data_IF_506639541481
#
_entry.id   IF_506639541481
#
_cell.length_a   1.000
_cell.length_b   1.000
_cell.length_c   1.000
_cell.angle_alpha   90.00
_cell.angle_beta   90.00
_cell.angle_gamma   90.00
#
_symmetry.space_group_name_H-M   'P 1'
#
loop_
_entity.id
_entity.type
_entity.pdbx_description
1 polymer ?
#
# COMPACT_ATOMS: atom_id res chain seq x y z
N UNK A 1 -77.04 -2.59 -6.66
CA UNK A 1 -76.11 -2.44 -7.91
C UNK A 1 -75.99 -1.06 -7.37
N UNK A 2 -74.47 -0.73 -7.01
CA UNK A 2 -73.99 0.18 -6.74
C UNK A 2 -72.36 0.20 -7.17
N UNK A 3 -72.12 0.87 -7.83
CA UNK A 3 -71.03 1.10 -8.30
C UNK A 3 -69.41 1.44 -7.47
N UNK A 4 -68.65 0.67 -7.87
CA UNK A 4 -67.36 0.69 -7.03
C UNK A 4 -66.44 1.48 -8.34
N UNK A 5 -66.34 2.38 -8.17
CA UNK A 5 -65.24 3.36 -8.48
C UNK A 5 -63.77 2.70 -8.40
N UNK A 6 -62.97 2.04 -9.08
CA UNK A 6 -61.94 1.70 -9.08
C UNK A 6 -60.65 3.08 -8.36
N UNK A 7 -60.06 3.29 -7.46
CA UNK A 7 -58.92 4.35 -7.53
C UNK A 7 -57.64 3.27 -7.84
N UNK A 8 -57.18 4.43 -8.95
CA UNK A 8 -55.79 3.69 -9.58
C UNK A 8 -55.14 4.27 -8.25
N UNK A 9 -54.07 3.19 -8.03
CA UNK A 9 -52.84 3.43 -7.13
C UNK A 9 -51.98 4.14 -7.64
N UNK A 10 -51.72 5.24 -7.14
CA UNK A 10 -50.35 6.20 -7.13
C UNK A 10 -49.11 5.31 -7.24
N UNK A 11 -48.40 4.81 -8.64
CA UNK A 11 -47.12 4.40 -8.18
C UNK A 11 -46.54 5.06 -6.99
N UNK A 12 -45.28 4.58 -6.10
CA UNK A 12 -44.64 5.22 -5.25
C UNK A 12 -43.67 5.89 -6.17
N UNK A 13 -43.43 7.25 -5.76
CA UNK A 13 -42.37 8.18 -6.52
C UNK A 13 -41.11 7.44 -6.40
N UNK A 14 -40.61 6.47 -7.24
CA UNK A 14 -39.48 6.10 -7.31
C UNK A 14 -38.74 7.14 -7.99
N UNK A 15 -37.70 7.58 -6.81
CA UNK A 15 -36.58 8.67 -6.90
C UNK A 15 -35.21 8.31 -7.86
N UNK A 16 -35.46 8.90 -9.36
CA UNK A 16 -34.51 8.15 -10.21
C UNK A 16 -33.25 7.71 -9.38
N UNK A 17 -32.51 6.59 -9.39
CA UNK A 17 -31.41 6.04 -9.47
C UNK A 17 -30.71 7.79 -9.40
N UNK A 18 -29.74 8.54 -8.72
CA UNK A 18 -28.76 9.52 -8.82
C UNK A 18 -28.11 8.55 -10.27
N UNK A 19 -28.28 9.54 -11.09
CA UNK A 19 -27.20 9.60 -12.61
C UNK A 19 -26.09 9.02 -12.04
N UNK A 20 -25.48 7.98 -12.72
CA UNK A 20 -24.62 7.48 -12.35
C UNK A 20 -23.36 8.47 -11.87
N UNK A 21 -23.34 8.56 -10.35
CA UNK A 21 -21.95 9.63 -10.51
C UNK A 21 -20.38 8.44 -10.42
N UNK A 22 -19.70 8.90 -11.72
CA UNK A 22 -19.07 7.98 -12.15
C UNK A 22 -18.06 7.81 -10.61
N UNK A 23 -17.23 7.40 -10.43
CA UNK A 23 -16.29 6.89 -9.39
C UNK A 23 -15.34 7.54 -9.72
N UNK A 24 -15.08 8.11 -11.27
CA UNK A 24 -13.80 8.92 -11.59
C UNK A 24 -14.35 9.72 -12.52
N UNK A 25 -13.02 11.02 -12.72
CA UNK A 25 -13.18 12.14 -13.92
C UNK A 25 -13.56 11.66 -15.08
N UNK A 26 -15.23 11.96 -15.33
CA UNK A 26 -15.89 11.23 -16.83
C UNK A 26 -14.73 11.80 -17.82
N UNK A 27 -14.32 10.75 -19.26
CA UNK A 27 -14.08 11.45 -20.02
C UNK A 27 -13.85 12.71 -20.93
N UNK A 28 -15.11 12.89 -20.72
CA UNK A 28 -15.90 14.00 -21.25
C UNK A 28 -15.35 15.23 -20.42
N UNK A 29 -15.66 15.24 -18.88
CA UNK A 29 -15.25 16.51 -18.33
C UNK A 29 -13.74 16.64 -18.44
N UNK A 30 -12.86 15.52 -18.67
CA UNK A 30 -11.20 15.44 -18.56
C UNK A 30 -10.38 16.69 -20.16
N UNK A 31 -11.74 15.85 -21.40
CA UNK A 31 -11.57 16.25 -22.77
C UNK A 31 -12.06 17.87 -22.39
N UNK A 32 -13.18 18.32 -22.15
CA UNK A 32 -13.55 19.55 -22.02
C UNK A 32 -12.42 20.44 -21.27
N UNK A 33 -12.01 20.09 -20.25
CA UNK A 33 -11.06 20.65 -19.62
C UNK A 33 -9.41 21.10 -20.50
N UNK A 34 -9.40 20.17 -21.36
CA UNK A 34 -7.78 20.18 -22.22
C UNK A 34 -8.32 21.18 -23.17
N UNK A 35 -9.43 21.00 -23.82
CA UNK A 35 -9.84 21.58 -24.35
C UNK A 35 -9.72 23.44 -24.34
N UNK A 36 -10.38 23.54 -23.21
CA UNK A 36 -10.11 25.47 -22.13
C UNK A 36 -8.77 25.35 -21.88
N UNK A 37 -7.82 24.58 -21.76
CA UNK A 37 -6.19 24.20 -21.33
C UNK A 37 -5.70 24.88 -22.38
N UNK A 38 -6.09 24.24 -23.45
CA UNK A 38 -5.32 24.29 -24.69
C UNK A 38 -5.42 25.88 -25.50
N UNK A 39 -6.90 26.09 -25.33
CA UNK A 39 -7.41 27.62 -25.62
C UNK A 39 -6.54 28.53 -24.87
N UNK A 40 -6.07 28.43 -23.52
CA UNK A 40 -5.58 30.02 -23.01
C UNK A 40 -6.82 30.75 -22.09
N UNK A 41 -7.82 29.44 -21.74
CA UNK A 41 -8.85 30.58 -21.23
C UNK A 41 -8.68 30.03 -19.84
N UNK A 42 -7.62 31.10 -19.34
CA UNK A 42 -7.34 31.03 -17.49
C UNK A 42 -9.06 30.74 -16.67
N UNK A 43 -9.58 31.65 -16.76
CA UNK A 43 -10.84 32.14 -16.21
C UNK A 43 -11.96 30.65 -16.57
N UNK A 44 -11.54 30.19 -17.65
CA UNK A 44 -12.37 28.98 -17.59
C UNK A 44 -12.27 27.64 -17.24
N UNK A 45 -10.56 27.41 -17.04
CA UNK A 45 -9.87 27.04 -16.03
C UNK A 45 -9.99 26.64 -14.55
N UNK A 46 -10.11 27.89 -14.16
CA UNK A 46 -10.11 28.46 -12.61
C UNK A 46 -11.75 27.43 -12.38
N UNK A 47 -12.83 28.22 -13.37
CA UNK A 47 -14.15 27.54 -13.30
C UNK A 47 -14.37 26.56 -13.04
N UNK A 48 -13.93 25.48 -13.81
CA UNK A 48 -13.76 24.22 -13.93
C UNK A 48 -13.20 23.57 -12.46
N UNK A 49 -12.07 23.91 -12.16
CA UNK A 49 -11.31 23.14 -11.59
C UNK A 49 -12.29 23.56 -10.22
N UNK A 50 -12.89 24.60 -9.88
CA UNK A 50 -13.19 25.25 -8.68
C UNK A 50 -15.26 24.30 -8.95
N UNK A 51 -15.21 23.50 -9.55
CA UNK A 51 -16.89 22.61 -9.54
C UNK A 51 -15.99 21.18 -9.17
N UNK A 52 -14.55 20.83 -9.65
CA UNK A 52 -14.13 19.53 -8.65
C UNK A 52 -14.36 19.29 -7.34
N UNK A 53 -14.02 18.28 -7.24
CA UNK A 53 -13.24 17.48 -5.29
C UNK A 53 -11.25 18.25 -5.80
N UNK A 54 -10.98 18.01 -4.51
CA UNK A 54 -9.48 18.41 -4.39
C UNK A 54 -8.70 17.02 -5.25
N UNK A 55 -9.54 15.71 -4.56
CA UNK A 55 -9.04 14.60 -5.20
C UNK A 55 -9.55 14.18 -6.99
N UNK A 56 -9.90 14.80 -7.56
CA UNK A 56 -10.84 15.25 -8.65
C UNK A 56 -9.78 15.59 -9.66
N UNK A 57 -8.83 17.14 -8.78
CA UNK A 57 -8.52 17.61 -9.61
C UNK A 57 -6.42 17.45 -9.78
N UNK A 58 -6.59 16.23 -7.94
CA UNK A 58 -4.99 15.51 -8.21
C UNK A 58 -4.87 14.50 -9.33
N UNK A 59 -6.29 13.83 -9.48
CA UNK A 59 -6.15 12.82 -10.41
C UNK A 59 -5.86 13.41 -11.77
N UNK A 60 -6.47 14.89 -11.96
CA UNK A 60 -6.43 15.32 -13.33
C UNK A 60 -5.05 15.79 -13.53
N UNK A 61 -4.45 16.36 -12.95
CA UNK A 61 -3.15 17.29 -12.66
C UNK A 61 -1.97 15.65 -13.38
N UNK A 62 -2.09 14.41 -12.62
CA UNK A 62 -1.21 13.36 -12.68
C UNK A 62 -1.58 12.84 -14.27
N UNK A 63 -3.03 13.09 -14.84
CA UNK A 63 -2.74 13.15 -16.34
C UNK A 63 -2.37 14.12 -17.26
N UNK A 64 -2.00 14.97 -16.93
CA UNK A 64 -1.31 16.01 -17.70
C UNK A 64 0.06 15.76 -17.69
N UNK A 65 0.42 15.58 -18.84
CA UNK A 65 1.82 16.25 -19.41
C UNK A 65 2.63 17.30 -18.25
N UNK A 66 3.81 17.03 -18.08
CA UNK A 66 4.33 18.11 -17.52
C UNK A 66 4.34 19.40 -17.66
N UNK A 67 4.56 20.03 -19.20
CA UNK A 67 4.17 21.28 -19.17
C UNK A 67 2.26 22.24 -19.32
N UNK A 68 1.93 20.86 -19.42
CA UNK A 68 0.18 21.09 -19.29
C UNK A 68 0.17 21.40 -17.52
N UNK A 69 0.79 20.36 -16.82
CA UNK A 69 0.81 20.70 -15.47
C UNK A 69 1.13 21.94 -14.68
N UNK A 70 1.84 22.49 -14.95
CA UNK A 70 2.91 23.51 -15.38
C UNK A 70 1.57 24.99 -14.90
N UNK A 71 1.35 25.13 -16.45
CA UNK A 71 0.95 25.77 -16.42
C UNK A 71 -0.70 25.78 -15.61
N UNK A 72 -1.70 24.38 -15.49
CA UNK A 72 -2.18 24.65 -14.08
C UNK A 72 -2.07 25.30 -12.71
N UNK A 73 -0.48 24.46 -12.57
CA UNK A 73 -0.18 24.82 -11.20
C UNK A 73 -0.11 26.83 -11.11
N UNK A 74 0.15 27.09 -12.30
CA UNK A 74 0.23 28.81 -12.19
C UNK A 74 -0.93 29.81 -12.22
N UNK A 75 -2.09 29.03 -12.63
CA UNK A 75 -3.03 29.59 -12.66
C UNK A 75 -3.95 28.93 -11.52
N UNK A 76 -3.11 28.15 -11.02
CA UNK A 76 -3.86 27.92 -9.57
C UNK A 76 -3.53 28.94 -7.91
N UNK A 77 -2.17 28.69 -8.89
CA UNK A 77 -0.97 29.49 -7.82
C UNK A 77 -1.57 29.77 -6.22
N UNK A 78 -2.82 31.38 -6.73
CA UNK A 78 -3.12 31.72 -5.54
C UNK A 78 -4.16 31.15 -5.12
N UNK A 79 -4.92 30.52 -5.18
CA UNK A 79 -5.80 29.62 -5.24
C UNK A 79 -5.93 27.81 -4.69
N UNK A 80 -4.42 27.25 -4.48
CA UNK A 80 -4.28 26.36 -4.47
C UNK A 80 -4.31 25.32 -3.14
N UNK A 81 -5.49 24.40 -3.38
CA UNK A 81 -5.82 23.79 -2.05
C UNK A 81 -5.00 23.17 -1.37
N UNK A 82 -4.42 23.16 0.04
CA UNK A 82 -3.62 22.21 0.15
C UNK A 82 -3.74 20.60 0.19
N UNK A 83 -5.09 19.81 0.30
CA UNK A 83 -5.41 18.88 0.07
C UNK A 83 -5.46 18.26 -1.16
N UNK A 84 -4.94 18.82 -2.13
CA UNK A 84 -4.76 18.54 -3.91
C UNK A 84 -3.54 18.23 -3.58
N UNK A 85 -2.14 18.53 -3.04
CA UNK A 85 -1.21 18.12 -2.68
C UNK A 85 -1.02 17.08 -1.69
N UNK A 86 -1.34 16.48 -0.68
CA UNK A 86 -1.73 15.37 -0.40
C UNK A 86 -1.95 14.27 -0.99
N UNK A 87 -3.28 14.65 -2.02
CA UNK A 87 -3.36 13.68 -3.05
C UNK A 87 -3.17 13.31 -4.32
N UNK A 88 -1.59 13.92 -4.28
CA UNK A 88 -0.53 13.40 -5.82
C UNK A 88 0.65 12.48 -5.27
N UNK A 89 0.66 11.41 -6.57
CA UNK A 89 1.32 10.48 -6.50
C UNK A 89 3.01 11.17 -6.34
N UNK A 90 3.91 10.91 -5.72
CA UNK A 90 5.35 11.48 -5.24
C UNK A 90 5.87 12.07 -6.54
N UNK A 91 5.53 11.20 -7.43
CA UNK A 91 6.68 11.69 -8.84
C UNK A 91 5.82 13.31 -9.53
N UNK A 92 4.57 12.97 -9.35
CA UNK A 92 3.48 14.17 -9.79
C UNK A 92 3.99 15.37 -8.60
N UNK A 93 3.50 15.29 -7.40
CA UNK A 93 3.77 15.62 -6.31
C UNK A 93 5.25 16.63 -6.35
N UNK A 94 6.24 15.87 -6.72
CA UNK A 94 7.74 16.87 -6.60
C UNK A 94 7.74 17.73 -7.77
N UNK A 95 7.14 17.61 -8.84
CA UNK A 95 6.77 18.56 -10.15
C UNK A 95 6.21 19.36 -9.67
N UNK A 96 5.16 19.07 -9.05
CA UNK A 96 4.18 20.39 -8.64
C UNK A 96 4.69 21.20 -7.46
N UNK A 97 5.27 21.14 -6.72
CA UNK A 97 6.66 21.46 -5.68
C UNK A 97 7.12 22.59 -6.55
N UNK A 98 8.11 21.89 -7.04
CA UNK A 98 8.95 23.18 -8.22
C UNK A 98 8.30 23.70 -8.93
N UNK A 99 7.04 23.86 -9.20
CA UNK A 99 6.29 24.63 -10.23
C UNK A 99 5.34 25.75 -9.15
N UNK A 100 5.05 25.48 -7.97
CA UNK A 100 4.83 26.36 -6.55
C UNK A 100 5.71 26.92 -6.12
N UNK A 101 7.05 26.90 -5.94
CA UNK A 101 8.02 27.23 -5.78
C UNK A 101 7.97 27.67 -3.76
N UNK A 102 8.89 27.78 -3.45
CA UNK A 102 9.05 27.67 -2.21
C UNK A 102 8.05 28.68 -1.11
N UNK A 103 7.58 29.98 -1.76
CA UNK A 103 6.65 30.99 -0.94
C UNK A 103 5.38 30.20 -0.81
N UNK A 104 4.95 29.72 -2.42
CA UNK A 104 3.74 28.90 -2.02
C UNK A 104 3.84 27.73 -1.61
N UNK A 105 4.45 27.07 -1.87
CA UNK A 105 4.59 25.64 -0.68
C UNK A 105 4.52 26.06 0.56
N UNK A 106 5.31 27.07 1.01
CA UNK A 106 5.05 26.98 2.68
C UNK A 106 4.08 27.86 3.06
N UNK A 107 3.02 28.09 1.97
CA UNK A 107 1.83 29.03 2.45
C UNK A 107 0.43 27.48 1.98
N UNK A 108 0.83 27.07 1.43
CA UNK A 108 0.15 25.16 1.18
C UNK A 108 0.35 24.81 2.08
N UNK A 109 1.36 24.17 2.98
CA UNK A 109 1.92 23.47 3.97
C UNK A 109 1.31 23.74 5.40
N UNK A 110 1.77 25.28 5.53
CA UNK A 110 0.94 26.31 6.89
C UNK A 110 -0.68 25.68 7.11
N UNK A 111 -1.03 25.55 5.64
CA UNK A 111 -2.77 25.18 5.71
C UNK A 111 -3.34 23.87 5.85
N UNK A 112 -1.91 22.67 6.06
CA UNK A 112 -2.47 21.39 5.76
C UNK A 112 -2.71 21.02 7.28
N UNK A 113 -2.96 19.46 7.58
CA UNK A 113 -2.62 18.59 8.58
C UNK A 113 -1.64 18.44 8.64
N UNK A 114 -1.20 18.14 10.42
CA UNK A 114 0.38 18.00 10.64
C UNK A 114 0.61 17.03 10.17
N UNK A 115 0.52 15.98 9.78
CA UNK A 115 0.88 14.46 8.91
C UNK A 115 0.59 15.01 7.76
N UNK A 116 0.04 15.30 6.89
CA UNK A 116 0.19 15.78 5.32
C UNK A 116 1.35 16.96 5.71
N UNK A 117 1.78 17.54 5.83
CA UNK A 117 2.17 18.63 6.31
C UNK A 117 3.98 18.08 6.35
N UNK A 118 3.85 17.11 7.30
CA UNK A 118 5.36 16.30 7.65
C UNK A 118 5.64 15.70 6.70
N UNK A 119 4.83 14.38 6.22
CA UNK A 119 4.85 14.12 4.96
C UNK A 119 5.73 14.97 3.41
N UNK A 120 4.77 15.81 3.42
CA UNK A 120 5.16 16.94 2.30
C UNK A 120 7.01 17.47 2.08
N UNK A 121 7.00 17.79 3.68
CA UNK A 121 8.13 18.26 3.67
C UNK A 121 9.39 17.27 3.60
N UNK A 122 8.88 15.82 4.16
CA UNK A 122 9.72 14.92 4.48
C UNK A 122 10.59 14.47 3.36
N UNK A 123 9.51 14.51 1.91
CA UNK A 123 10.02 14.28 0.53
C UNK A 123 10.81 15.40 -0.24
N UNK A 124 10.83 16.54 0.41
CA UNK A 124 11.97 17.39 -0.17
C UNK A 124 13.43 17.11 0.36
N UNK A 125 14.02 18.11 -0.74
CA UNK A 125 15.68 17.71 -0.85
C UNK A 125 16.22 18.65 0.52
N UNK A 126 17.24 18.37 0.78
CA UNK A 126 17.49 18.74 2.09
C UNK A 126 17.45 20.78 1.95
N UNK A 127 17.77 20.91 1.31
CA UNK A 127 18.26 22.62 0.66
C UNK A 127 16.87 23.43 0.77
N UNK A 128 15.60 22.20 -0.24
CA UNK A 128 14.30 22.84 -0.24
C UNK A 128 13.54 22.96 0.97
N UNK A 129 14.13 21.62 1.90
CA UNK A 129 13.21 21.76 3.39
C UNK A 129 13.86 22.88 4.76
N UNK A 130 15.12 23.01 4.22
CA UNK A 130 15.25 24.32 4.85
C UNK A 130 14.76 25.54 4.58
N UNK A 131 15.00 25.89 3.49
CA UNK A 131 13.93 26.46 2.78
C UNK A 131 12.81 27.09 3.22
N UNK A 132 11.90 25.82 2.75
CA UNK A 132 10.27 25.97 3.51
C UNK A 132 10.00 25.87 4.91
N UNK A 133 10.88 25.17 5.63
CA UNK A 133 10.81 25.57 7.33
C UNK A 133 11.62 26.84 7.59
N UNK A 134 12.12 27.60 6.84
CA UNK A 134 12.25 28.84 7.50
C UNK A 134 11.55 29.68 6.80
N UNK A 135 10.22 29.68 6.10
CA UNK A 135 9.42 30.49 5.20
C UNK A 135 7.90 29.97 6.46
N UNK A 136 7.57 28.87 6.99
CA UNK A 136 6.68 28.51 7.76
C UNK A 136 6.90 29.10 8.69
N UNK A 137 4.96 29.53 9.31
CA UNK A 137 4.75 30.02 10.95
C UNK A 137 5.98 29.13 11.60
N UNK A 138 6.32 29.75 12.80
CA UNK A 138 6.79 29.34 13.80
C UNK A 138 6.34 28.09 14.42
N UNK A 139 5.07 28.06 15.02
CA UNK A 139 4.52 26.89 15.77
C UNK A 139 4.46 26.16 15.09
N UNK A 140 4.05 25.68 13.39
CA UNK A 140 3.76 24.61 12.50
C UNK A 140 5.16 23.97 12.14
N UNK A 141 6.10 25.13 12.01
CA UNK A 141 7.48 24.64 11.56
C UNK A 141 8.03 23.65 12.96
N UNK A 142 7.84 24.08 14.47
CA UNK A 142 7.89 23.24 15.63
C UNK A 142 7.22 21.98 15.07
N UNK A 143 6.07 22.20 15.10
CA UNK A 143 5.21 20.27 15.12
C UNK A 143 6.10 19.59 14.09
N UNK A 144 6.50 20.40 12.74
CA UNK A 144 7.30 19.80 12.05
C UNK A 144 8.80 18.94 12.35
N UNK A 145 9.03 20.09 12.76
CA UNK A 145 10.72 19.57 13.01
C UNK A 145 10.62 18.90 14.26
N UNK A 146 9.20 18.73 15.11
CA UNK A 146 9.38 17.16 16.04
C UNK A 146 9.14 16.05 15.24
N UNK A 147 8.31 15.96 14.42
CA UNK A 147 7.73 15.12 13.29
C UNK A 147 9.03 14.59 12.59
N UNK A 148 9.52 14.96 11.59
CA UNK A 148 10.57 14.46 11.10
C UNK A 148 12.04 13.50 12.14
N UNK A 149 11.70 14.31 13.41
CA UNK A 149 12.57 13.09 14.17
C UNK A 149 12.28 11.28 14.59
N UNK A 150 11.06 11.91 14.34
CA UNK A 150 10.49 10.01 14.59
C UNK A 150 11.08 9.41 12.98
N UNK A 151 10.95 7.80 13.53
CA UNK A 151 11.56 6.74 12.19
C UNK A 151 10.29 6.78 11.09
N UNK A 152 10.74 6.92 9.62
CA UNK A 152 10.29 7.00 8.82
C UNK A 152 8.97 5.74 9.19
N UNK A 153 7.66 5.42 8.09
CA UNK A 153 6.55 4.43 8.41
C UNK A 153 6.22 3.92 9.95
N UNK A 154 6.07 4.81 10.36
CA UNK A 154 5.84 4.73 11.54
C UNK A 154 5.12 5.49 12.78
N UNK A 155 4.31 5.33 13.68
CA UNK A 155 2.86 6.18 14.05
C UNK A 155 3.21 7.22 14.64
N UNK A 156 4.55 7.88 14.60
CA UNK A 156 5.05 9.57 14.97
C UNK A 156 4.35 10.37 14.01
N UNK A 157 4.98 9.35 12.38
CA UNK A 157 4.89 10.12 11.08
C UNK A 157 3.47 10.39 10.86
N UNK A 158 2.70 9.23 11.08
CA UNK A 158 1.21 9.22 10.46
C UNK A 158 0.25 9.78 11.74
N UNK A 159 0.76 10.62 12.49
CA UNK A 159 -0.19 11.05 13.65
C UNK A 159 -0.24 12.46 13.48
N UNK A 160 -1.52 13.12 13.19
CA UNK A 160 -2.43 14.16 13.33
C UNK A 160 -1.92 14.76 14.98
N UNK A 161 -1.35 16.09 14.91
CA UNK A 161 -0.87 16.49 16.39
C UNK A 161 -2.39 17.36 16.73
N UNK A 162 -3.10 17.42 16.22
CA UNK A 162 -4.77 18.06 16.53
C UNK A 162 -5.37 17.38 16.94
N UNK A 163 -5.88 17.73 18.51
CA UNK A 163 -6.01 16.09 18.65
C UNK A 163 -7.24 16.96 19.88
N UNK A 164 -8.64 16.48 20.09
CA UNK A 164 -9.69 16.77 20.70
C UNK A 164 -9.06 15.94 22.36
N UNK A 165 -8.78 16.82 23.31
CA UNK A 165 -8.49 16.06 24.29
C UNK A 165 -9.43 17.03 25.97
N UNK A 166 -9.90 16.35 26.70
CA UNK A 166 -10.64 17.19 27.55
C UNK A 166 -10.20 15.92 28.82
N UNK A 167 -10.16 16.87 30.01
CA UNK A 167 -9.71 16.11 31.60
C UNK A 167 -10.86 15.39 31.64
N UNK A 168 -10.79 14.16 32.86
CA UNK A 168 -11.47 13.22 33.31
C UNK A 168 -12.54 13.97 34.15
N UNK A 169 -12.28 14.60 34.89
CA UNK A 169 -13.18 15.12 35.78
C UNK A 169 -14.58 16.67 35.13
N UNK A 170 -14.55 16.52 33.65
CA UNK A 170 -15.09 17.14 33.23
C UNK A 170 -17.04 16.51 33.12
N UNK A 171 -18.11 17.07 32.34
CA UNK A 171 -18.79 16.68 32.25
C UNK A 171 -19.09 16.77 30.66
N UNK A 172 -20.35 15.78 30.18
CA UNK A 172 -20.78 15.67 28.83
C UNK A 172 -20.95 17.58 28.63
N UNK A 173 -21.38 18.03 29.70
CA UNK A 173 -22.27 19.78 28.92
C UNK A 173 -21.08 20.25 29.22
N UNK A 174 -20.35 20.38 29.88
CA UNK A 174 -18.38 20.97 29.73
C UNK A 174 -18.11 20.87 28.23
N UNK A 175 -17.66 19.77 28.39
CA UNK A 175 -16.90 19.28 26.71
C UNK A 175 -17.95 19.43 25.66
N UNK A 176 -19.12 19.43 25.45
CA UNK A 176 -19.76 19.78 24.58
C UNK A 176 -19.62 21.74 24.31
N UNK A 177 -19.73 22.34 25.58
CA UNK A 177 -19.99 23.67 25.49
C UNK A 177 -18.05 23.97 25.20
N UNK A 178 -17.37 23.53 25.32
CA UNK A 178 -16.21 23.17 25.35
C UNK A 178 -15.76 23.32 23.26
N UNK A 179 -16.38 22.35 22.75
CA UNK A 179 -16.07 21.97 21.65
C UNK A 179 -16.84 23.48 20.69
N UNK A 180 -18.61 23.94 21.06
CA UNK A 180 -18.63 24.77 20.52
C UNK A 180 -18.19 26.17 20.52
N UNK A 181 -17.67 26.44 21.69
CA UNK A 181 -16.82 27.64 22.22
C UNK A 181 -15.65 27.93 21.36
N UNK A 182 -14.92 26.90 21.21
CA UNK A 182 -13.58 26.83 20.42
C UNK A 182 -14.37 26.91 18.86
N UNK A 183 -15.14 26.35 18.42
CA UNK A 183 -15.63 26.68 17.12
C UNK A 183 -16.15 28.44 16.71
N UNK A 184 -16.51 29.00 18.13
CA UNK A 184 -17.02 30.32 17.85
C UNK A 184 -16.01 31.50 18.10
N UNK A 185 -15.07 30.63 18.13
CA UNK A 185 -13.54 31.60 18.41
C UNK A 185 -12.69 32.05 17.18
N UNK A 186 -12.91 31.17 16.27
CA UNK A 186 -11.82 30.69 15.24
C UNK A 186 -10.55 30.65 15.53
N UNK A 187 -10.30 30.04 16.86
CA UNK A 187 -9.44 29.02 17.03
C UNK A 187 -9.10 28.30 16.45
N UNK A 188 -7.99 27.88 15.31
CA UNK A 188 -7.92 27.09 14.33
C UNK A 188 -7.74 25.08 15.74
N UNK A 189 -7.25 25.58 16.76
CA UNK A 189 -7.04 24.66 18.07
C UNK A 189 -7.30 23.00 17.78
N UNK A 190 -8.62 23.15 16.89
CA UNK A 190 -9.05 21.96 17.02
C UNK A 190 -9.06 21.72 15.82
N UNK A 191 -8.93 19.68 15.28
CA UNK A 191 -8.91 19.46 14.10
C UNK A 191 -10.61 19.76 13.28
N UNK A 192 -10.88 19.84 12.06
CA UNK A 192 -11.90 20.08 11.21
C UNK A 192 -12.63 18.96 10.77
N UNK A 193 -12.19 17.49 11.65
CA UNK A 193 -12.59 16.30 11.18
C UNK A 193 -11.92 15.68 12.80
N UNK A 194 -13.06 14.56 13.72
CA UNK A 194 -13.04 14.09 14.59
C UNK A 194 -13.76 13.24 14.98
N UNK A 195 -13.41 12.20 15.35
CA UNK A 195 -14.12 11.48 15.53
C UNK A 195 -14.39 10.61 17.29
N UNK A 196 -13.01 11.09 18.05
CA UNK A 196 -13.16 11.07 18.82
C UNK A 196 -12.88 11.70 20.02
N UNK A 197 -12.88 11.78 21.34
CA UNK A 197 -12.66 12.90 22.11
C UNK A 197 -11.80 12.03 23.26
N UNK A 198 -10.35 12.34 23.42
CA UNK A 198 -9.75 11.64 24.03
C UNK A 198 -9.97 12.25 25.56
N UNK A 199 -9.84 11.33 26.78
CA UNK A 199 -9.81 12.26 28.23
C UNK A 199 -8.52 11.62 28.57
N UNK A 200 -7.71 12.52 29.25
CA UNK A 200 -6.87 12.54 29.91
C UNK A 200 -6.23 12.84 31.11
N UNK A 201 -5.51 12.52 32.02
CA UNK A 201 -5.29 12.51 33.05
C UNK A 201 -4.88 14.08 33.38
N UNK A 202 -4.16 14.34 35.06
CA UNK A 202 -3.75 15.59 35.26
C UNK A 202 -2.08 15.74 34.56
N UNK A 203 -1.92 14.87 34.54
CA UNK A 203 -0.34 14.18 33.86
C UNK A 203 -0.16 14.35 31.99
N UNK A 204 -1.63 14.66 31.34
CA UNK A 204 -1.70 14.35 30.15
C UNK A 204 -1.72 12.88 29.22
N UNK A 205 -2.19 11.92 30.36
CA UNK A 205 -1.74 11.02 29.82
C UNK A 205 -3.19 10.00 29.52
N UNK A 206 -3.22 9.62 28.16
CA UNK A 206 -4.83 9.36 27.99
C UNK A 206 -5.34 8.11 28.50
N UNK A 207 -6.47 8.69 29.31
CA UNK A 207 -7.44 7.77 30.19
C UNK A 207 -8.66 6.68 29.69
N UNK A 208 -8.59 7.52 28.75
CA UNK A 208 -10.08 6.60 28.06
C UNK A 208 -10.11 7.16 26.42
N UNK A 209 -10.83 6.89 25.50
CA UNK A 209 -11.87 7.89 24.87
C UNK A 209 -13.15 7.66 24.59
N UNK A 210 -14.16 8.56 23.73
CA UNK A 210 -14.94 8.82 23.84
C UNK A 210 -15.66 9.13 22.49
N UNK A 211 -16.36 8.31 21.88
CA UNK A 211 -16.98 8.44 20.49
C UNK A 211 -18.36 9.81 20.90
N UNK A 212 -17.58 10.43 19.48
CA UNK A 212 -18.61 11.79 19.51
C UNK A 212 -20.11 11.47 19.69
N UNK A 213 -20.56 10.12 18.81
CA UNK A 213 -21.79 9.53 18.99
C UNK A 213 -22.69 9.16 20.25
N UNK A 214 -21.44 8.48 21.08
CA UNK A 214 -22.20 8.51 22.73
C UNK A 214 -21.83 9.84 23.48
N UNK A 215 -21.07 10.64 23.39
CA UNK A 215 -21.18 11.95 23.81
C UNK A 215 -22.41 12.79 23.35
N UNK A 216 -22.70 12.95 22.28
CA UNK A 216 -24.04 13.34 21.71
C UNK A 216 -25.24 12.87 22.45
N UNK A 217 -25.03 10.95 22.49
CA UNK A 217 -26.57 10.93 23.00
C UNK A 217 -26.47 10.56 24.96
N UNK A 218 -25.33 11.41 25.56
CA UNK A 218 -25.70 11.26 26.67
C UNK A 218 -26.49 12.67 27.28
N UNK A 219 -26.32 12.33 29.02
CA UNK A 219 -26.98 13.54 29.00
C UNK A 219 -25.89 14.32 29.59
N UNK A 220 -26.36 16.00 29.54
CA UNK A 220 -25.09 16.69 30.25
C UNK A 220 -24.38 16.89 31.61
N UNK A 221 -25.07 16.44 32.41
CA UNK A 221 -24.50 16.25 34.11
C UNK A 221 -23.84 15.09 33.88
N UNK A 222 -23.92 14.04 33.66
CA UNK A 222 -23.18 12.77 33.20
C UNK A 222 -21.41 12.94 33.42
N UNK A 223 -20.60 12.72 34.03
CA UNK A 223 -18.88 12.94 33.62
C UNK A 223 -18.31 12.16 32.69
N UNK A 224 -17.67 12.33 32.08
CA UNK A 224 -17.25 12.06 30.57
C UNK A 224 -16.20 10.69 31.22
N UNK A 225 -15.89 10.53 32.55
CA UNK A 225 -14.92 8.95 33.25
C UNK A 225 -16.16 8.51 33.31
N UNK A 226 -17.66 8.25 33.61
CA UNK A 226 -18.38 7.28 33.54
C UNK A 226 -18.96 6.85 32.29
N UNK A 227 -18.42 7.48 31.10
CA UNK A 227 -18.89 6.82 29.71
C UNK A 227 -17.86 6.61 29.14
N UNK A 228 -16.96 7.15 29.26
CA UNK A 228 -15.20 6.62 28.27
C UNK A 228 -15.00 5.45 28.40
N UNK A 229 -14.64 5.07 27.00
CA UNK A 229 -14.00 3.44 26.70
C UNK A 229 -12.31 3.77 27.13
N UNK A 230 -12.29 2.69 28.65
CA UNK A 230 -10.99 3.17 29.03
C UNK A 230 -10.53 1.50 28.42
N UNK A 231 -10.51 0.42 27.50
CA UNK A 231 -10.11 0.03 26.87
C UNK A 231 -9.54 0.36 25.49
N UNK A 232 -9.25 1.15 25.57
CA UNK A 232 -8.78 2.10 24.13
C UNK A 232 -6.94 1.71 23.87
N UNK A 233 -6.88 1.10 22.30
CA UNK A 233 -5.39 1.12 21.95
C UNK A 233 -4.60 2.37 22.20
N UNK A 234 -3.43 2.13 22.81
CA UNK A 234 -2.66 3.18 22.92
C UNK A 234 -1.49 2.61 21.71
N UNK A 235 -1.13 3.59 20.79
CA UNK A 235 0.13 3.51 19.79
C UNK A 235 1.13 3.83 20.27
N UNK A 236 2.57 3.37 20.78
CA UNK A 236 3.69 3.81 20.92
C UNK A 236 4.44 4.74 19.85
N UNK A 237 4.97 6.30 19.42
CA UNK A 237 5.35 6.92 18.34
C UNK A 237 6.22 6.04 17.61
N UNK A 238 6.74 4.73 17.96
CA UNK A 238 7.74 4.06 17.44
C UNK A 238 7.40 2.82 16.38
N UNK A 239 5.92 2.69 16.78
CA UNK A 239 5.18 1.61 16.07
C UNK A 239 4.93 1.93 14.55
N UNK A 240 5.56 1.06 13.73
CA UNK A 240 5.37 0.81 12.45
C UNK A 240 4.02 1.16 11.90
N UNK A 241 3.96 1.72 10.16
CA UNK A 241 2.53 1.68 10.18
C UNK A 241 1.88 0.44 9.62
N UNK A 242 2.55 -0.58 8.64
CA UNK A 242 1.67 -1.63 8.94
C UNK A 242 1.27 -2.57 10.00
N UNK A 243 1.92 -2.03 11.01
CA UNK A 243 1.23 -2.54 12.49
C UNK A 243 0.17 -1.47 12.96
N UNK A 244 0.08 -0.32 12.92
CA UNK A 244 -1.19 0.47 12.89
C UNK A 244 -1.84 0.17 12.13
N UNK A 245 -1.92 -0.12 11.08
CA UNK A 245 -3.31 -0.55 9.96
C UNK A 245 -3.83 -1.53 10.07
N UNK A 246 -2.74 -3.01 10.32
CA UNK A 246 -3.28 -4.04 11.14
C UNK A 246 -3.85 -3.83 12.56
N UNK A 247 -3.86 -2.96 13.25
CA UNK A 247 -4.58 -3.26 14.31
C UNK A 247 -5.55 -1.84 14.13
N UNK A 248 -5.49 -1.15 13.98
CA UNK A 248 -7.28 -0.28 13.34
C UNK A 248 -8.53 -1.49 12.46
N UNK A 249 -7.76 -2.39 11.64
CA UNK A 249 -8.60 -3.45 10.90
C UNK A 249 -8.90 -4.23 11.70
N UNK A 250 -8.26 -5.17 13.06
CA UNK A 250 -8.09 -5.68 13.15
C UNK A 250 -9.44 -5.88 14.66
N UNK A 251 -9.58 -4.10 15.21
CA UNK A 251 -9.46 -3.70 16.37
C UNK A 251 -11.08 -2.85 15.76
N UNK A 252 -11.69 -2.24 14.59
CA UNK A 252 -12.39 -1.68 13.97
C UNK A 252 -12.19 -0.10 14.52
N UNK A 253 -11.25 0.07 14.34
CA UNK A 253 -11.00 1.78 14.66
C UNK A 253 -11.00 2.60 14.20
N UNK A 254 -11.78 3.33 14.47
CA UNK A 254 -12.09 5.09 13.74
C UNK A 254 -10.68 5.76 13.64
N UNK A 255 -10.15 5.95 15.14
CA UNK A 255 -8.94 7.00 15.69
C UNK A 255 -8.43 6.12 16.53
N UNK A 256 -7.18 6.20 16.87
CA UNK A 256 -6.51 5.84 17.75
C UNK A 256 -5.40 6.63 18.68
N UNK A 257 -5.03 7.37 19.80
CA UNK A 257 -4.08 8.38 20.45
C UNK A 257 -2.68 7.53 20.36
N UNK A 258 -2.27 8.26 20.32
CA UNK A 258 -0.23 7.89 19.97
C UNK A 258 -0.21 8.41 21.39
N UNK A 259 1.17 7.73 21.24
CA UNK A 259 1.88 8.45 22.79
C UNK A 259 3.30 7.99 22.75
N UNK A 260 3.99 8.98 23.53
CA UNK A 260 5.56 8.74 23.59
C UNK A 260 5.97 7.66 24.57
N UNK A 261 7.32 8.19 25.29
CA UNK A 261 7.92 6.68 25.64
C UNK A 261 7.43 7.00 27.15
N UNK A 262 6.98 8.31 27.50
CA UNK A 262 6.45 8.66 28.93
C UNK A 262 5.07 8.40 28.82
N UNK A 263 4.72 7.64 28.15
CA UNK A 263 2.81 7.49 27.92
C UNK A 263 2.05 8.88 27.81
N UNK A 264 2.72 9.82 27.50
CA UNK A 264 1.94 11.26 26.94
C UNK A 264 1.37 11.41 25.59
N UNK A 265 -0.13 11.58 25.70
CA UNK A 265 -0.56 11.66 24.38
C UNK A 265 0.24 12.85 23.42
N UNK A 266 0.38 12.41 22.62
CA UNK A 266 1.56 13.59 21.33
C UNK A 266 0.46 13.42 20.09
N UNK A 267 -0.15 13.06 20.00
CA UNK A 267 -1.15 13.00 18.92
C UNK A 267 -2.09 12.16 18.47
N UNK A 268 -2.99 11.37 17.73
CA UNK A 268 -3.85 10.31 17.14
C UNK A 268 -3.40 10.11 15.83
N UNK A 269 -3.78 9.16 15.38
CA UNK A 269 -4.70 8.43 13.80
C UNK A 269 -5.81 8.58 13.38
N UNK A 270 -6.32 8.73 12.08
CA UNK A 270 -7.42 8.52 12.11
C UNK A 270 -7.19 7.44 10.89
N UNK A 271 -9.13 7.19 10.64
CA UNK A 271 -9.08 5.82 9.72
C UNK A 271 -8.91 6.35 8.29
N UNK A 272 -9.23 7.70 7.92
CA UNK A 272 -8.44 7.80 6.40
C UNK A 272 -6.65 7.72 6.34
N UNK A 273 -5.86 7.99 7.31
CA UNK A 273 -4.43 8.14 6.85
C UNK A 273 -4.46 6.63 6.74
N UNK A 274 -4.79 5.79 7.25
CA UNK A 274 -4.90 4.45 7.56
C UNK A 274 -5.17 3.56 6.32
N UNK A 275 -6.51 4.27 5.71
CA UNK A 275 -6.48 3.48 4.60
C UNK A 275 -5.79 3.85 3.60
N UNK A 276 -4.93 5.26 3.38
CA UNK A 276 -3.85 5.51 2.85
C UNK A 276 -2.40 4.48 2.80
N UNK A 277 -2.20 4.04 4.03
CA UNK A 277 -1.80 3.54 4.47
C UNK A 277 -1.49 1.64 3.96
N UNK A 278 -2.78 1.69 3.55
CA UNK A 278 -2.99 0.24 3.67
C UNK A 278 -2.82 0.47 1.95
N UNK A 279 -2.91 1.29 0.84
CA UNK A 279 -3.24 0.93 -0.27
C UNK A 279 -1.84 0.65 -0.66
N UNK A 280 -0.92 2.37 0.13
CA UNK A 280 0.54 2.22 0.35
C UNK A 280 1.38 0.40 0.04
N UNK A 281 1.07 0.12 1.62
CA UNK A 281 1.64 -0.97 1.50
C UNK A 281 1.36 -1.84 0.83
N UNK A 282 0.01 -2.18 0.55
CA UNK A 282 -0.17 -3.03 -1.04
C UNK A 282 0.10 -2.79 -2.40
N UNK A 283 0.99 -1.80 -2.49
CA UNK A 283 1.01 -1.16 -3.89
C UNK A 283 2.58 -1.73 -3.65
N UNK A 284 3.48 -1.46 -2.83
CA UNK A 284 4.62 -1.44 -2.32
C UNK A 284 4.91 -2.86 -2.61
N UNK A 285 4.79 -4.12 -1.81
CA UNK A 285 4.48 -5.50 -1.85
C UNK A 285 3.77 -6.02 -3.04
N UNK A 286 2.93 -5.30 -3.93
CA UNK A 286 3.15 -5.62 -5.59
C UNK A 286 4.57 -5.22 -6.69
N UNK A 287 4.98 -4.32 -6.27
CA UNK A 287 5.32 -3.42 -6.79
C UNK A 287 6.59 -4.51 -6.35
N UNK A 288 7.19 -4.76 -4.91
CA UNK A 288 8.77 -5.14 -4.72
C UNK A 288 8.60 -6.81 -5.16
N UNK A 289 7.57 -7.52 -5.24
CA UNK A 289 7.37 -8.77 -6.09
C UNK A 289 7.64 -9.06 -7.28
N UNK A 290 7.56 -7.94 -8.11
CA UNK A 290 8.13 -7.55 -9.81
C UNK A 290 9.03 -7.72 -9.63
N UNK A 291 10.16 -6.73 -8.85
CA UNK A 291 11.42 -5.94 -8.95
C UNK A 291 11.18 -4.79 -8.90
N UNK A 292 9.93 -3.77 -9.28
CA UNK A 292 9.84 -2.57 -9.17
C UNK A 292 9.48 -1.46 -8.49
N UNK A 293 10.03 -0.08 -8.75
CA UNK A 293 9.55 0.93 -7.59
C UNK A 293 8.28 1.27 -8.24
N UNK A 294 8.01 1.97 -6.78
CA UNK A 294 6.77 2.57 -6.70
C UNK A 294 6.86 4.02 -7.33
N UNK A 295 5.66 4.50 -8.26
CA UNK A 295 6.14 5.63 -9.11
C UNK A 295 6.35 5.83 -10.45
N UNK A 296 7.09 3.93 -10.72
CA UNK A 296 7.61 3.97 -11.90
C UNK A 296 6.85 4.37 -13.08
N UNK A 297 5.56 4.39 -12.93
CA UNK A 297 4.80 5.08 -14.06
C UNK A 297 5.18 6.21 -14.60
N UNK A 298 5.07 7.45 -13.60
CA UNK A 298 5.28 8.80 -13.61
C UNK A 298 6.97 9.29 -14.18
N UNK A 299 7.83 8.34 -13.80
CA UNK A 299 9.01 8.76 -13.79
C UNK A 299 10.09 8.85 -14.81
N UNK A 300 10.90 9.86 -15.47
CA UNK A 300 11.72 9.82 -16.61
C UNK A 300 12.25 8.07 -16.88
N UNK A 301 12.18 7.92 -18.51
CA UNK A 301 12.55 6.93 -18.83
C UNK A 301 13.94 6.29 -18.33
N UNK A 302 14.91 7.39 -18.24
CA UNK A 302 16.15 7.33 -17.99
C UNK A 302 15.82 6.67 -16.64
N UNK A 303 15.38 7.09 -15.07
CA UNK A 303 16.20 6.66 -14.17
C UNK A 303 15.00 5.41 -13.48
N UNK A 304 13.62 5.20 -14.41
CA UNK A 304 13.13 3.64 -14.89
C UNK A 304 14.26 2.76 -15.43
N UNK A 305 14.66 3.50 -16.31
CA UNK A 305 15.81 2.03 -16.82
C UNK A 305 17.07 2.19 -15.72
N UNK A 306 17.50 2.72 -14.81
CA UNK A 306 18.53 2.72 -14.28
C UNK A 306 17.84 2.21 -13.02
N UNK A 307 16.93 2.29 -12.38
CA UNK A 307 15.94 1.77 -11.45
C UNK A 307 15.90 -0.06 -11.60
N UNK A 308 15.33 -0.22 -12.67
CA UNK A 308 14.65 -1.83 -13.53
C UNK A 308 16.53 -2.57 -13.78
N UNK A 309 17.17 -1.24 -14.23
CA UNK A 309 18.64 -2.15 -14.26
C UNK A 309 19.49 -3.30 -13.37
N UNK A 310 19.35 -2.91 -11.97
CA UNK A 310 20.03 -3.17 -10.78
C UNK A 310 19.56 -4.72 -10.59
N UNK A 311 18.21 -4.37 -11.04
CA UNK A 311 17.27 -5.85 -10.19
C UNK A 311 17.19 -6.94 -11.74
N UNK A 312 17.48 -6.44 -12.64
CA UNK A 312 17.78 -7.25 -14.25
C UNK A 312 19.07 -7.85 -13.96
N UNK A 313 20.40 -6.87 -13.44
CA UNK A 313 21.52 -7.88 -13.68
C UNK A 313 21.95 -8.51 -12.56
N UNK A 314 21.03 -8.67 -11.46
CA UNK A 314 20.63 -9.86 -10.23
C UNK A 314 20.49 -10.85 -10.86
N UNK A 315 19.05 -10.68 -11.97
CA UNK A 315 18.60 -11.75 -12.20
C UNK A 315 19.59 -12.63 -13.24
N UNK A 316 19.83 -11.78 -14.42
CA UNK A 316 20.99 -12.27 -15.22
C UNK A 316 22.20 -12.63 -14.68
N UNK A 317 22.71 -12.63 -13.23
CA UNK A 317 23.68 -13.49 -12.00
C UNK A 317 23.09 -14.60 -11.68
N UNK A 318 22.03 -14.48 -11.33
CA UNK A 318 20.91 -16.28 -11.14
C UNK A 318 21.11 -16.99 -12.19
N UNK A 319 20.62 -16.37 -13.43
CA UNK A 319 20.12 -17.31 -14.80
C UNK A 319 21.91 -17.71 -15.17
N UNK A 320 22.99 -17.04 -15.15
CA UNK A 320 24.30 -17.73 -15.43
C UNK A 320 24.58 -18.40 -14.26
N UNK A 321 24.29 -18.69 -13.42
CA UNK A 321 24.33 -19.95 -12.26
C UNK A 321 23.17 -21.47 -12.61
N UNK A 322 22.15 -21.26 -13.14
CA UNK A 322 21.17 -22.14 -13.76
C UNK A 322 21.74 -22.71 -15.02
N UNK A 323 22.79 -21.81 -15.46
CA UNK A 323 23.11 -21.98 -16.88
C UNK A 323 24.39 -23.10 -16.42
N UNK A 324 25.52 -22.39 -15.52
CA UNK A 324 26.37 -23.41 -15.03
C UNK A 324 26.13 -24.64 -15.05
N UNK A 325 24.85 -25.04 -14.16
CA UNK A 325 24.69 -26.19 -13.85
C UNK A 325 23.95 -27.19 -15.08
N UNK A 326 23.31 -26.65 -16.28
CA UNK A 326 23.01 -27.21 -17.66
C UNK A 326 24.78 -27.55 -18.16
N UNK A 327 25.89 -26.58 -18.04
CA UNK A 327 26.95 -27.02 -18.07
C UNK A 327 28.07 -28.19 -17.89
N UNK A 328 27.22 -28.62 -16.51
CA UNK A 328 28.19 -29.63 -15.68
C UNK A 328 27.49 -31.18 -16.83
N UNK A 329 26.38 -31.17 -17.52
CA UNK A 329 25.43 -32.20 -18.22
C UNK A 329 25.69 -31.89 -20.18
N UNK A 330 26.73 -31.28 -20.06
CA UNK A 330 27.04 -31.05 -21.87
C UNK A 330 26.72 -32.64 -22.76
N UNK A 331 27.89 -33.08 -22.19
CA UNK A 331 28.04 -34.63 -22.88
C UNK A 331 26.42 -35.18 -22.53
N UNK A 332 25.94 -35.13 -21.76
CA UNK A 332 24.65 -35.73 -21.38
C UNK A 332 23.79 -34.78 -22.20
N UNK A 333 23.46 -34.05 -22.84
CA UNK A 333 22.66 -33.51 -23.44
C UNK A 333 23.05 -33.65 -24.97
N UNK A 334 24.47 -33.87 -25.45
CA UNK A 334 25.39 -33.78 -26.61
C UNK A 334 24.14 -35.37 -27.08
N UNK A 335 24.54 -36.21 -26.26
CA UNK A 335 23.61 -37.52 -26.83
C UNK A 335 22.26 -37.28 -26.84
N UNK A 336 21.47 -36.26 -26.41
CA UNK A 336 20.23 -36.40 -26.25
C UNK A 336 19.61 -35.52 -26.13
N UNK A 337 19.88 -34.36 -27.29
CA UNK A 337 18.70 -33.33 -27.96
C UNK A 337 17.54 -32.87 -27.21
N UNK A 338 16.92 -33.87 -27.21
CA UNK A 338 15.14 -34.01 -26.68
C UNK A 338 15.49 -33.42 -25.30
N UNK A 339 16.40 -33.78 -24.72
CA UNK A 339 16.86 -33.41 -23.07
C UNK A 339 16.69 -31.44 -23.38
N UNK A 340 17.82 -31.10 -24.23
CA UNK A 340 17.51 -29.94 -23.87
C UNK A 340 16.19 -28.76 -24.65
N UNK A 341 15.29 -29.81 -25.48
CA UNK A 341 13.92 -28.98 -25.52
C UNK A 341 12.54 -28.97 -24.15
N UNK A 342 13.31 -30.18 -23.25
CA UNK A 342 12.29 -30.39 -22.18
C UNK A 342 12.57 -29.25 -21.23
N UNK A 343 13.79 -29.07 -20.82
CA UNK A 343 14.30 -28.06 -19.58
C UNK A 343 13.34 -26.77 -19.94
N UNK A 344 13.26 -26.31 -20.38
CA UNK A 344 12.04 -25.11 -19.92
C UNK A 344 10.92 -25.03 -19.39
N UNK A 345 10.31 -26.66 -19.82
CA UNK A 345 9.44 -27.14 -19.39
C UNK A 345 8.99 -27.21 -17.55
N UNK A 346 10.49 -27.44 -17.50
CA UNK A 346 11.01 -28.10 -16.21
C UNK A 346 11.13 -26.90 -14.99
N UNK A 347 12.01 -26.06 -15.67
CA UNK A 347 12.38 -24.61 -14.97
C UNK A 347 10.89 -23.78 -14.77
N UNK A 348 10.37 -23.67 -15.88
CA UNK A 348 9.13 -22.61 -16.00
C UNK A 348 7.51 -22.91 -15.07
N UNK A 349 7.71 -24.89 -14.88
CA UNK A 349 6.90 -25.29 -13.92
C UNK A 349 6.97 -25.33 -12.82
N UNK A 350 8.32 -25.28 -12.43
CA UNK A 350 9.23 -24.94 -10.77
C UNK A 350 8.71 -23.62 -10.23
N UNK A 351 9.36 -22.74 -11.92
CA UNK A 351 9.44 -21.20 -11.42
C UNK A 351 7.56 -20.90 -10.96
N UNK A 352 6.74 -20.89 -11.59
CA UNK A 352 5.03 -20.64 -11.46
C UNK A 352 4.47 -21.20 -10.59
N UNK A 353 4.80 -22.51 -9.97
CA UNK A 353 4.45 -23.43 -9.01
C UNK A 353 5.03 -22.77 -7.70
N UNK A 354 5.85 -22.07 -7.51
CA UNK A 354 6.84 -21.40 -6.09
C UNK A 354 6.26 -20.22 -6.53
N UNK A 355 6.25 -19.11 -7.20
CA UNK A 355 5.67 -17.83 -7.55
C UNK A 355 4.25 -17.98 -6.68
N UNK A 356 3.08 -19.42 -7.13
CA UNK A 356 2.22 -19.18 -6.45
C UNK A 356 1.99 -19.55 -4.98
N UNK A 357 2.79 -20.21 -4.40
CA UNK A 357 3.34 -20.66 -2.99
C UNK A 357 3.87 -19.46 -2.19
N UNK A 358 4.51 -18.28 -2.90
CA UNK A 358 5.38 -17.40 -2.63
C UNK A 358 3.94 -16.42 -2.16
N UNK A 359 3.51 -15.63 -3.27
CA UNK A 359 2.88 -14.77 -3.04
C UNK A 359 1.62 -14.98 -2.24
N UNK A 360 1.18 -16.56 -1.52
CA UNK A 360 -0.18 -16.87 -0.34
C UNK A 360 0.90 -16.77 0.64
N UNK A 361 2.50 -17.24 0.58
CA UNK A 361 2.90 -16.48 1.75
C UNK A 361 3.31 -15.42 2.32
N UNK A 362 4.02 -15.08 1.47
CA UNK A 362 4.14 -13.47 1.88
C UNK A 362 2.63 -12.32 2.31
N UNK A 363 1.65 -13.00 1.51
CA UNK A 363 1.00 -12.57 1.84
C UNK A 363 0.08 -12.46 3.51
N UNK A 364 0.44 -13.96 3.66
CA UNK A 364 0.01 -14.29 4.90
C UNK A 364 0.49 -13.90 5.90
N UNK A 365 2.08 -13.69 5.64
CA UNK A 365 3.28 -12.77 6.54
C UNK A 365 2.30 -11.44 6.86
N UNK A 366 2.22 -10.44 5.65
CA UNK A 366 1.59 -8.89 6.07
C UNK A 366 0.56 -9.41 6.85
N UNK A 367 -0.45 -10.05 6.38
CA UNK A 367 -2.14 -10.07 7.58
C UNK A 367 -1.29 -11.06 8.71
N UNK A 368 -0.18 -11.01 8.93
CA UNK A 368 0.46 -12.07 10.53
C UNK A 368 -0.33 -13.29 10.14
N UNK A 369 -1.20 -13.79 9.66
CA UNK A 369 -2.02 -15.10 9.16
C UNK A 369 -0.62 -16.38 9.58
N UNK A 370 0.69 -16.17 8.88
CA UNK A 370 1.54 -17.25 9.00
C UNK A 370 2.46 -16.09 10.36
N UNK A 371 2.93 -17.39 10.94
CA UNK A 371 3.47 -16.87 12.32
C UNK A 371 5.01 -18.35 12.87
N UNK A 372 5.62 -17.89 13.69
CA UNK A 372 6.47 -19.14 13.70
C UNK A 372 5.86 -20.34 14.33
N UNK A 373 4.12 -19.86 15.19
CA UNK A 373 3.87 -21.08 15.67
C UNK A 373 2.93 -22.00 15.01
N UNK A 374 2.72 -21.42 13.34
CA UNK A 374 1.99 -22.16 12.62
C UNK A 374 2.41 -22.31 11.00
N UNK A 375 3.97 -22.08 11.04
CA UNK A 375 4.73 -22.13 9.90
C UNK A 375 4.72 -23.87 9.55
N UNK A 376 5.07 -24.35 10.63
CA UNK A 376 5.22 -25.80 10.38
C UNK A 376 4.16 -26.66 9.63
N UNK A 377 3.01 -26.37 10.27
CA UNK A 377 1.50 -27.37 8.97
C UNK A 377 1.51 -26.15 7.99
N UNK A 378 1.75 -24.98 7.74
CA UNK A 378 1.69 -24.21 6.44
C UNK A 378 2.71 -25.07 5.14
N UNK A 379 4.06 -25.11 6.16
CA UNK A 379 4.88 -25.99 5.33
C UNK A 379 4.63 -27.19 4.56
N UNK A 380 4.05 -28.31 6.04
CA UNK A 380 3.66 -29.19 5.60
C UNK A 380 1.98 -29.83 4.36
N UNK A 381 1.37 -28.51 4.41
CA UNK A 381 0.58 -28.08 3.52
C UNK A 381 0.79 -27.96 2.40
N UNK A 382 1.75 -27.31 2.11
CA UNK A 382 2.31 -26.61 0.38
C UNK A 382 3.00 -28.12 -0.07
N UNK A 383 3.99 -28.89 0.83
CA UNK A 383 4.50 -30.03 0.65
C UNK A 383 3.69 -30.82 -0.25
N UNK A 384 2.53 -31.42 0.64
CA UNK A 384 1.42 -32.08 0.15
C UNK A 384 0.92 -31.50 -1.24
N UNK A 385 0.94 -30.32 -1.17
CA UNK A 385 0.31 -29.52 -2.60
C UNK A 385 1.20 -29.76 -3.49
N UNK A 386 2.27 -29.83 -3.62
CA UNK A 386 3.59 -29.48 -4.40
C UNK A 386 3.84 -31.04 -4.66
N UNK A 387 3.28 -32.40 -3.61
CA UNK A 387 3.33 -33.61 -4.09
C UNK A 387 2.16 -34.21 -4.84
N UNK A 388 0.88 -33.71 -4.32
CA UNK A 388 0.28 -33.93 -5.36
C UNK A 388 0.15 -33.32 -6.92
N UNK A 389 0.09 -31.98 -7.21
CA UNK A 389 0.52 -31.56 -8.36
C UNK A 389 1.70 -32.03 -9.14
N UNK A 390 2.73 -32.59 -8.36
CA UNK A 390 3.81 -32.90 -9.27
C UNK A 390 3.76 -34.61 -9.65
N UNK A 391 2.80 -35.32 -8.84
CA UNK A 391 2.12 -36.41 -9.92
C UNK A 391 1.79 -36.68 -10.91
N UNK A 392 0.43 -35.45 -10.51
CA UNK A 392 -0.61 -34.90 -11.92
C UNK A 392 0.48 -34.32 -12.87
N UNK A 393 1.13 -33.44 -12.86
CA UNK A 393 2.09 -33.04 -14.05
C UNK A 393 3.17 -34.10 -14.34
N UNK A 394 3.66 -34.86 -13.32
CA UNK A 394 4.37 -36.10 -14.16
C UNK A 394 3.82 -36.87 -15.17
N UNK A 395 2.52 -37.32 -14.51
CA UNK A 395 1.78 -38.36 -15.24
C UNK A 395 1.15 -37.80 -16.73
N UNK A 396 0.86 -36.60 -16.72
CA UNK A 396 1.00 -35.30 -18.10
C UNK A 396 2.04 -35.31 -18.69
N UNK A 397 3.09 -35.00 -18.37
CA UNK A 397 4.09 -34.54 -19.46
C UNK A 397 4.93 -35.67 -19.88
N UNK A 398 4.68 -36.72 -18.95
CA UNK A 398 5.72 -37.93 -18.92
C UNK A 398 4.59 -38.55 -19.97
N UNK A 399 3.58 -38.41 -20.26
CA UNK A 399 2.53 -39.01 -21.60
C UNK A 399 3.41 -38.16 -23.06
N UNK A 400 3.15 -37.05 -22.69
CA UNK A 400 3.43 -35.87 -23.83
C UNK A 400 4.85 -36.07 -24.37
N UNK A 401 5.79 -36.60 -23.38
CA UNK A 401 7.22 -36.73 -24.16
C UNK A 401 7.24 -37.84 -24.66
N UNK A 402 6.57 -38.98 -24.00
CA UNK A 402 6.29 -40.52 -24.83
C UNK A 402 5.98 -39.90 -26.07
N UNK A 403 4.89 -39.56 -26.31
CA UNK A 403 4.07 -39.31 -27.97
C UNK A 403 5.22 -38.42 -28.81
N UNK A 404 5.66 -37.64 -28.02
CA UNK A 404 6.46 -36.68 -28.64
C UNK A 404 8.00 -37.22 -29.47
N UNK A 405 8.50 -37.61 -28.56
CA UNK A 405 9.50 -38.55 -28.30
C UNK A 405 9.96 -39.86 -28.87
N UNK A 406 8.58 -40.59 -28.45
CA UNK A 406 8.74 -41.86 -28.71
C UNK A 406 9.68 -42.61 -27.41
N UNK A 407 10.07 -42.19 -26.75
CA UNK A 407 10.73 -43.55 -25.94
C UNK A 407 9.90 -42.71 -24.20
N UNK A 408 9.74 -43.88 -23.73
CA UNK A 408 8.75 -43.88 -22.15
C UNK A 408 9.86 -43.44 -21.36
N UNK A 409 11.18 -44.46 -21.60
CA UNK A 409 12.18 -43.56 -20.22
C UNK A 409 12.19 -42.26 -20.37
N UNK A 410 12.23 -41.52 -21.51
CA UNK A 410 12.25 -39.93 -21.25
C UNK A 410 11.32 -39.47 -20.64
N UNK A 411 9.85 -39.69 -20.57
CA UNK A 411 9.01 -39.73 -19.99
C UNK A 411 8.68 -39.78 -18.70
N UNK A 412 9.29 -40.77 -18.21
CA UNK A 412 9.77 -41.44 -16.76
C UNK A 412 10.41 -40.41 -16.58
N UNK A 413 11.86 -40.20 -16.82
CA UNK A 413 12.74 -39.38 -16.24
C UNK A 413 12.51 -37.66 -16.10
N UNK A 414 11.68 -36.89 -16.96
CA UNK A 414 11.13 -35.87 -17.02
C UNK A 414 9.70 -35.69 -15.66
N UNK A 415 9.06 -36.91 -15.78
CA UNK A 415 8.29 -37.34 -14.81
C UNK A 415 8.33 -36.88 -13.49
N UNK A 416 9.84 -37.85 -12.97
CA UNK A 416 9.81 -38.12 -11.61
C UNK A 416 11.13 -36.58 -11.33
N UNK A 417 11.58 -36.06 -12.55
CA UNK A 417 11.87 -34.45 -12.21
C UNK A 417 10.93 -33.30 -12.09
N UNK A 418 9.84 -33.53 -12.73
CA UNK A 418 8.78 -32.64 -12.49
C UNK A 418 8.23 -32.66 -10.79
N UNK A 419 8.30 -34.09 -10.26
CA UNK A 419 7.82 -34.12 -8.94
C UNK A 419 8.61 -33.51 -7.80
N UNK A 420 9.53 -33.80 -8.17
CA UNK A 420 11.03 -33.74 -6.86
C UNK A 420 11.03 -31.98 -6.98
N UNK A 421 11.15 -31.00 -8.04
CA UNK A 421 11.00 -29.72 -8.66
C UNK A 421 9.68 -29.00 -8.29
N UNK A 422 8.23 -29.62 -7.88
CA UNK A 422 7.16 -28.85 -7.40
C UNK A 422 7.43 -28.81 -5.99
N UNK A 423 7.86 -30.23 -5.44
CA UNK A 423 8.05 -30.44 -4.23
C UNK A 423 9.22 -29.35 -3.80
N UNK A 424 10.33 -28.84 -4.33
CA UNK A 424 11.00 -27.81 -4.12
C UNK A 424 10.48 -26.28 -3.99
N UNK A 425 9.72 -26.32 -4.98
CA UNK A 425 8.25 -24.87 -4.92
C UNK A 425 7.89 -24.73 -4.25
N UNK A 426 6.89 -26.11 -3.85
CA UNK A 426 6.14 -25.77 -2.17
C UNK A 426 6.90 -25.38 -1.29
N UNK A 427 8.29 -25.86 -0.88
CA UNK A 427 8.77 -25.56 0.15
C UNK A 427 9.89 -24.86 -0.07
N UNK A 428 10.02 -23.97 -0.97
CA UNK A 428 10.71 -22.90 -1.10
C UNK A 428 10.00 -21.24 -1.00
N UNK A 429 9.26 -21.44 -1.93
CA UNK A 429 8.02 -20.63 -1.55
C UNK A 429 7.21 -20.15 -0.27
N UNK A 430 7.20 -20.99 0.34
CA UNK A 430 7.02 -21.25 2.12
C UNK A 430 8.20 -20.73 2.69
N UNK A 431 9.43 -21.83 2.57
CA UNK A 431 10.70 -20.78 3.75
C UNK A 431 11.46 -19.75 3.21
N UNK A 432 11.12 -19.45 2.07
CA UNK A 432 12.08 -18.54 1.53
C UNK A 432 11.71 -17.05 2.57
N UNK A 433 10.13 -16.29 2.28
CA UNK A 433 10.11 -15.58 2.94
C UNK A 433 9.75 -15.42 4.43
N UNK A 434 9.83 -16.62 5.21
CA UNK A 434 9.97 -17.17 6.25
C UNK A 434 11.53 -16.96 6.74
N UNK A 435 11.95 -17.21 6.44
CA UNK A 435 13.71 -16.57 6.63
C UNK A 435 14.32 -15.49 6.64
N UNK A 436 13.49 -14.72 5.50
CA UNK A 436 13.82 -13.06 5.00
C UNK A 436 13.01 -12.55 6.34
N UNK A 437 11.72 -12.71 6.87
CA UNK A 437 11.41 -12.26 7.28
C UNK A 437 12.46 -12.43 9.54
N UNK A 438 12.32 -13.69 9.52
CA UNK A 438 13.32 -13.60 10.58
C UNK A 438 14.70 -12.62 10.74
N UNK A 439 15.35 -12.94 9.24
CA UNK A 439 16.72 -11.59 8.94
C UNK A 439 16.10 -10.36 9.46
N UNK A 440 15.11 -9.81 9.80
CA UNK A 440 14.56 -8.32 9.19
C UNK A 440 14.10 -7.61 7.72
N UNK A 441 14.77 -8.77 6.79
CA UNK A 441 14.34 -8.59 5.65
C UNK A 441 13.09 -8.95 4.63
N UNK A 442 12.42 -7.62 4.52
CA UNK A 442 11.11 -7.64 4.11
C UNK A 442 10.77 -8.89 2.22
N UNK A 443 10.40 -9.74 3.18
CA UNK A 443 10.05 -11.21 2.07
C UNK A 443 9.60 -11.22 0.84
N UNK A 444 9.03 -9.68 0.32
CA UNK A 444 8.41 -8.89 -1.02
C UNK A 444 9.65 -9.59 -2.20
N UNK A 445 10.61 -8.18 -1.51
CA UNK A 445 11.84 -7.87 -1.98
C UNK A 445 12.77 -8.94 -3.02
N UNK A 446 12.74 -9.90 -2.46
CA UNK A 446 14.05 -10.81 -2.97
C UNK A 446 13.48 -12.07 -3.21
N UNK A 447 12.10 -12.62 -2.32
CA UNK A 447 12.33 -14.09 -2.49
C UNK A 447 11.99 -14.56 -3.67
N UNK A 448 11.50 -13.60 -4.88
CA UNK A 448 11.35 -14.21 -6.13
C UNK A 448 12.39 -14.42 -6.77
N UNK A 449 13.57 -13.89 -7.00
CA UNK A 449 14.91 -14.33 -7.42
C UNK A 449 15.20 -15.58 -6.75
N UNK A 450 15.34 -15.42 -5.93
CA UNK A 450 16.01 -16.54 -5.15
C UNK A 450 15.07 -17.89 -5.05
N UNK A 451 13.81 -17.78 -5.30
CA UNK A 451 12.62 -19.17 -5.64
C UNK A 451 12.99 -19.10 -6.99
N UNK A 452 12.76 -18.53 -8.44
CA UNK A 452 13.20 -18.67 -9.13
C UNK A 452 14.60 -19.54 -9.63
N UNK A 453 15.67 -18.88 -9.02
CA UNK A 453 17.06 -19.33 -8.89
C UNK A 453 17.06 -20.76 -8.49
N UNK A 454 16.50 -20.79 -7.68
CA UNK A 454 16.46 -22.30 -6.40
C UNK A 454 15.64 -23.17 -7.88
N UNK A 455 14.39 -23.25 -8.11
CA UNK A 455 13.85 -24.13 -8.72
C UNK A 455 14.49 -24.21 -10.17
N UNK A 456 14.96 -23.59 -10.40
CA UNK A 456 16.13 -23.74 -11.77
C UNK A 456 16.81 -24.43 -11.81
N UNK A 457 18.08 -24.52 -11.00
CA UNK A 457 18.94 -25.25 -10.27
C UNK A 457 18.68 -26.67 -9.86
N UNK A 458 17.82 -26.45 -9.38
CA UNK A 458 17.43 -28.19 -8.57
C UNK A 458 16.62 -29.04 -9.77
N UNK A 459 15.65 -28.13 -10.82
CA UNK A 459 15.27 -29.01 -11.26
C UNK A 459 16.21 -29.41 -12.80
N UNK A 460 17.03 -28.24 -13.00
CA UNK A 460 17.96 -28.68 -14.63
C UNK A 460 18.79 -29.54 -13.69
N UNK A 461 19.64 -29.97 -12.48
CA UNK A 461 20.57 -30.59 -12.17
C UNK A 461 19.68 -32.28 -11.80
N UNK A 462 18.27 -32.37 -10.94
CA UNK A 462 17.60 -33.24 -10.88
C UNK A 462 17.03 -34.36 -12.76
N UNK A 463 16.92 -33.29 -13.46
CA UNK A 463 16.42 -33.47 -14.41
C UNK A 463 17.55 -34.20 -15.50
N UNK A 464 18.57 -33.49 -15.73
CA UNK A 464 19.55 -34.12 -16.59
C UNK A 464 20.89 -34.88 -15.81
N UNK A 465 20.65 -35.06 -14.08
CA UNK A 465 21.59 -35.71 -13.59
C UNK A 465 20.30 -37.38 -13.10
N UNK A 466 19.20 -37.58 -13.40
CA UNK A 466 17.93 -38.65 -14.04
C UNK A 466 18.24 -38.98 -15.56
N UNK A 467 18.66 -38.14 -16.30
CA UNK A 467 18.55 -38.35 -17.74
C UNK A 467 20.17 -39.01 -17.79
N UNK A 468 21.40 -38.81 -17.35
CA UNK A 468 22.42 -39.62 -16.87
C UNK A 468 22.48 -40.58 -16.61
N UNK A 469 21.46 -40.91 -15.37
CA UNK A 469 21.52 -41.96 -14.61
C UNK A 469 20.93 -43.23 -15.29
N UNK A 470 19.70 -42.92 -16.14
CA UNK A 470 18.62 -43.56 -16.35
C UNK A 470 18.63 -44.12 -17.86
N UNK A 471 19.07 -43.16 -18.65
CA UNK A 471 18.72 -42.88 -20.38
C UNK A 471 20.59 -43.26 -21.05
N UNK A 472 21.46 -43.08 -20.25
CA UNK A 472 23.20 -43.13 -20.62
C UNK A 472 23.34 -44.03 -19.92
#
# INVERSE_FOLDING_TARGET
>A
MADVKDTAGSKPNQVPPPEDAALDLEPETEQAFLDVLISGDEAGVRTLLAELHHADVADLLERLNADERARVVEILRDDFEPEMLSELDETVRDHVIECLGVENLAAVIAGMESDDALEVVFELDEDEQRQVLDAIPPGDRTLIEEGLTYPEDSAGRLMQREVVTVPESWTVGETIDFLRQSADSGDDDLPARFYDVFIVDPAHRPVGSLPLSRLLRTRRPVAVADIMDREMKLLPVATDQEDVAYVFRQRDLVSAPVVDDGGWLVGAITIDDVVDVIDEEHEEDIMRLGGVKEGDLYEATMDTTRSRFGWLLINLGTAILASMVIGLFDATIEQMVALAVLMPIVASMGGNAGTQTLTVAVRALAMKELTAANAGRVIGKELLVGALNGVMFAGLIGVVAWIWFGSVALGVVIGLAMIVNLLVAGLAGTTIPLMLERFGVDPAVASSVFLTTLTDIVGFFVFLGLAALILL
#
